data_IF_437709466064
#
_entry.id   IF_437709466064
#
_cell.length_a   1.000
_cell.length_b   1.000
_cell.length_c   1.000
_cell.angle_alpha   90.00
_cell.angle_beta   90.00
_cell.angle_gamma   90.00
#
_symmetry.space_group_name_H-M   'P 1'
#
loop_
_entity.id
_entity.type
_entity.pdbx_description
1 polymer ?
#
# COMPACT_ATOMS: atom_id res chain seq x y z
N UNK A 1 -6.24 -42.69 -1.69
CA UNK A 1 -5.92 -41.14 -1.71
C UNK A 1 -5.32 -40.28 -1.90
N UNK A 2 -4.56 -40.00 -3.34
CA UNK A 2 -3.62 -38.67 -3.35
C UNK A 2 -4.11 -37.45 -3.64
N UNK A 3 -4.52 -36.54 -2.41
CA UNK A 3 -5.10 -35.01 -3.42
C UNK A 3 -4.29 -33.60 -2.41
N UNK A 4 -3.10 -34.18 -1.66
CA UNK A 4 -2.57 -32.81 -1.16
C UNK A 4 -0.82 -32.70 -2.04
N UNK A 5 -0.58 -33.46 -3.23
CA UNK A 5 0.55 -32.73 -3.58
C UNK A 5 0.75 -31.62 -4.82
N UNK A 6 -0.92 -30.81 -4.87
CA UNK A 6 -0.97 -29.89 -5.96
C UNK A 6 -0.52 -28.49 -5.01
N UNK A 7 -0.16 -27.96 -3.92
CA UNK A 7 -0.85 -27.07 -3.19
C UNK A 7 0.91 -26.38 -3.59
N UNK A 8 2.17 -26.72 -3.28
CA UNK A 8 3.38 -26.41 -3.49
C UNK A 8 4.01 -26.02 -4.78
N UNK A 9 3.83 -26.64 -5.94
CA UNK A 9 3.87 -26.20 -6.93
C UNK A 9 3.11 -24.89 -7.29
N UNK A 10 2.18 -24.26 -7.07
CA UNK A 10 1.45 -23.02 -7.36
C UNK A 10 2.13 -21.65 -6.97
N UNK A 11 2.38 -22.16 -5.76
CA UNK A 11 3.42 -20.99 -4.80
C UNK A 11 4.18 -20.60 -5.70
N UNK A 12 5.07 -21.35 -5.97
CA UNK A 12 6.24 -20.83 -6.36
C UNK A 12 6.79 -20.34 -7.96
N UNK A 13 5.04 -20.90 -8.64
CA UNK A 13 5.09 -19.66 -9.98
C UNK A 13 4.84 -18.48 -9.71
N UNK A 14 4.12 -18.38 -8.40
CA UNK A 14 3.35 -16.78 -8.14
C UNK A 14 4.31 -15.56 -8.19
N UNK A 15 5.40 -16.60 -7.46
CA UNK A 15 6.90 -15.61 -6.78
C UNK A 15 7.54 -15.01 -8.37
N UNK A 16 7.52 -15.94 -9.52
CA UNK A 16 8.27 -15.40 -10.63
C UNK A 16 6.94 -14.21 -11.56
N UNK A 17 5.91 -14.30 -11.19
CA UNK A 17 5.05 -13.69 -12.19
C UNK A 17 5.50 -12.28 -11.59
N UNK A 18 5.21 -12.01 -10.21
CA UNK A 18 5.73 -10.74 -9.79
C UNK A 18 7.13 -10.29 -10.05
N UNK A 19 7.58 -10.79 -10.75
CA UNK A 19 8.61 -9.73 -11.07
C UNK A 19 8.86 -9.49 -12.48
N UNK A 20 7.96 -10.14 -13.32
CA UNK A 20 8.10 -9.88 -14.58
C UNK A 20 6.68 -8.68 -15.10
N UNK A 21 5.40 -8.42 -14.27
CA UNK A 21 4.49 -7.64 -14.72
C UNK A 21 5.02 -5.76 -13.77
N UNK A 22 5.80 -6.03 -12.96
CA UNK A 22 6.53 -5.06 -12.77
C UNK A 22 7.81 -3.99 -13.32
N UNK A 23 8.17 -4.82 -14.47
CA UNK A 23 9.25 -4.65 -15.54
C UNK A 23 9.09 -3.67 -15.89
N UNK A 24 7.39 -3.72 -16.35
CA UNK A 24 7.02 -2.73 -17.78
C UNK A 24 6.64 -1.49 -17.26
N UNK A 25 7.17 -0.92 -16.39
CA UNK A 25 7.02 0.49 -15.98
C UNK A 25 8.47 1.47 -15.48
N UNK A 26 9.39 1.61 -16.49
CA UNK A 26 10.14 2.99 -16.55
C UNK A 26 11.17 3.39 -15.54
N UNK A 27 11.25 2.79 -14.22
CA UNK A 27 11.81 2.82 -12.96
C UNK A 27 12.08 1.98 -11.90
N UNK A 28 13.13 1.09 -12.54
CA UNK A 28 13.71 0.26 -11.94
C UNK A 28 14.05 0.40 -10.50
N UNK A 29 15.28 1.36 -10.66
CA UNK A 29 15.39 1.85 -9.18
C UNK A 29 13.89 2.18 -7.80
N UNK A 30 13.05 2.82 -8.24
CA UNK A 30 12.26 3.06 -7.10
C UNK A 30 11.57 1.36 -7.04
N UNK A 31 11.46 0.58 -7.60
CA UNK A 31 11.30 -1.17 -7.83
C UNK A 31 11.70 -1.29 -6.70
N UNK A 32 13.09 -1.82 -7.24
CA UNK A 32 14.47 -2.53 -6.34
C UNK A 32 14.66 -1.74 -5.16
N UNK A 33 14.17 -0.32 -4.62
CA UNK A 33 14.31 0.69 -3.19
C UNK A 33 12.73 -0.26 -2.79
N UNK A 34 11.98 -0.17 -3.00
CA UNK A 34 10.45 -0.78 -2.73
C UNK A 34 11.10 -1.98 -1.54
N UNK A 35 11.32 -3.00 -2.53
CA UNK A 35 11.44 -4.33 -2.33
C UNK A 35 12.66 -4.31 -1.21
N UNK A 36 13.49 -3.66 -1.14
CA UNK A 36 14.53 -3.21 -0.32
C UNK A 36 14.12 -2.88 1.26
N UNK A 37 13.15 -1.79 1.25
CA UNK A 37 12.36 -1.46 2.04
C UNK A 37 11.69 -2.57 2.68
N UNK A 38 10.83 -2.66 2.28
CA UNK A 38 9.72 -4.25 2.57
C UNK A 38 10.65 -5.85 3.41
N UNK A 39 11.97 -5.90 2.93
CA UNK A 39 13.13 -6.99 3.26
C UNK A 39 13.56 -6.21 4.38
N UNK A 40 13.99 -4.89 4.42
CA UNK A 40 14.38 -4.55 5.72
C UNK A 40 13.23 -4.51 6.95
N UNK A 41 12.39 -4.09 6.83
CA UNK A 41 11.16 -4.15 7.45
C UNK A 41 10.49 -5.69 8.15
N UNK A 42 10.77 -6.38 7.13
CA UNK A 42 10.37 -7.69 7.29
C UNK A 42 11.57 -8.43 8.21
N UNK A 43 12.83 -8.17 8.20
CA UNK A 43 14.08 -8.54 9.04
C UNK A 43 14.38 -8.16 10.12
N UNK A 44 13.47 -7.18 10.42
CA UNK A 44 13.55 -6.65 11.83
C UNK A 44 12.97 -7.11 12.92
N UNK A 45 12.89 -7.24 14.14
CA UNK A 45 12.37 -7.62 15.05
C UNK A 45 10.84 -6.85 15.40
N UNK A 46 10.25 -7.60 16.32
CA UNK A 46 8.86 -6.54 16.53
C UNK A 46 9.11 -5.09 17.12
N UNK A 47 9.51 -5.09 18.02
CA UNK A 47 10.64 -3.83 18.82
C UNK A 47 10.71 -2.78 17.71
N UNK A 48 12.13 -3.07 16.85
CA UNK A 48 12.22 -2.55 15.80
C UNK A 48 11.66 -2.02 14.50
N UNK A 49 10.01 -2.93 14.15
CA UNK A 49 9.29 -2.51 13.50
C UNK A 49 8.21 -1.63 14.17
N UNK A 50 8.03 -2.10 15.37
CA UNK A 50 7.00 -1.05 16.02
C UNK A 50 7.74 0.84 16.37
N UNK A 51 8.97 0.64 16.74
CA UNK A 51 9.96 2.24 16.15
C UNK A 51 9.53 2.29 15.29
N UNK A 52 10.46 1.82 14.26
CA UNK A 52 9.98 2.24 12.70
C UNK A 52 8.76 2.58 12.42
N UNK A 53 7.63 2.01 12.46
CA UNK A 53 6.50 2.71 12.12
C UNK A 53 6.05 3.83 13.01
N UNK A 54 5.91 4.13 14.44
CA UNK A 54 5.83 5.31 14.86
C UNK A 54 6.53 6.20 14.28
N UNK A 55 8.11 6.05 13.85
CA UNK A 55 9.02 7.18 13.25
C UNK A 55 8.09 7.37 12.14
N UNK A 56 7.75 6.22 10.83
CA UNK A 56 6.87 6.73 9.77
C UNK A 56 6.08 7.20 9.95
N UNK A 57 5.24 7.59 10.82
CA UNK A 57 4.24 8.08 11.06
C UNK A 57 4.69 9.28 11.57
N UNK A 58 5.27 9.66 12.49
CA UNK A 58 6.06 11.16 12.50
C UNK A 58 6.41 12.00 11.05
N UNK A 59 7.17 11.29 10.65
CA UNK A 59 8.11 11.64 9.46
C UNK A 59 7.15 12.17 8.31
N UNK A 60 5.45 11.19 8.39
CA UNK A 60 4.58 11.69 7.17
C UNK A 60 4.00 12.72 7.77
N UNK A 61 3.15 13.06 9.22
CA UNK A 61 3.17 14.28 9.33
C UNK A 61 3.56 15.65 9.25
N UNK A 62 4.95 15.23 9.96
CA UNK A 62 6.24 16.65 9.53
C UNK A 62 6.23 16.53 7.83
N UNK A 63 6.26 15.56 6.77
CA UNK A 63 5.87 15.73 5.45
C UNK A 63 4.93 16.49 4.63
N UNK A 64 3.66 15.98 5.57
CA UNK A 64 2.29 17.08 5.17
C UNK A 64 2.94 18.10 5.08
N UNK A 65 2.95 18.46 7.14
CA UNK A 65 2.71 19.60 6.90
C UNK A 65 3.95 20.41 6.60
N UNK A 66 5.00 20.32 5.80
CA UNK A 66 5.59 20.63 5.18
C UNK A 66 5.95 21.14 3.92
N UNK A 67 4.36 20.45 3.56
CA UNK A 67 3.92 20.23 2.17
C UNK A 67 4.94 19.57 1.38
N UNK A 68 5.76 18.56 1.98
CA UNK A 68 6.87 18.00 1.09
C UNK A 68 6.34 16.66 0.33
N UNK A 69 5.58 16.53 -0.51
CA UNK A 69 4.97 15.37 -1.71
C UNK A 69 5.66 14.39 -1.87
N UNK A 70 6.53 14.81 -2.73
CA UNK A 70 8.07 13.60 -2.56
C UNK A 70 8.16 12.50 -1.34
N UNK A 71 8.63 13.78 -0.03
CA UNK A 71 8.63 12.64 0.64
C UNK A 71 7.62 11.84 1.66
N UNK A 72 6.01 12.57 1.36
CA UNK A 72 4.74 11.82 1.33
C UNK A 72 4.77 10.66 0.46
N UNK A 73 5.07 11.02 -0.92
CA UNK A 73 5.27 9.46 -1.18
C UNK A 73 6.18 8.35 -1.33
N UNK A 74 7.33 8.91 -0.51
CA UNK A 74 8.56 8.02 -0.49
C UNK A 74 7.79 6.85 0.46
N UNK A 75 7.25 7.99 1.99
CA UNK A 75 6.97 7.02 3.16
C UNK A 75 5.51 6.29 2.88
N UNK A 76 5.23 6.41 2.03
CA UNK A 76 3.90 5.61 1.39
C UNK A 76 4.62 4.52 1.44
N UNK A 77 5.48 4.78 -0.05
CA UNK A 77 5.98 3.60 -0.98
C UNK A 77 6.82 2.70 0.91
N UNK A 78 7.54 3.29 1.20
CA UNK A 78 8.13 2.71 2.93
C UNK A 78 7.24 1.73 3.25
N UNK A 79 6.06 1.97 3.81
CA UNK A 79 4.87 1.75 4.50
C UNK A 79 4.18 0.52 3.42
N UNK A 80 4.53 0.72 2.41
CA UNK A 80 3.32 -0.35 1.84
C UNK A 80 4.37 -1.34 1.67
N UNK A 81 5.39 -1.21 1.50
CA UNK A 81 6.44 -2.36 1.55
C UNK A 81 6.40 -3.15 2.30
N UNK A 82 5.77 -2.94 3.66
CA UNK A 82 6.17 -3.80 5.47
C UNK A 82 4.47 -3.98 5.33
N UNK A 83 3.76 -3.95 4.24
CA UNK A 83 2.18 -4.39 4.53
C UNK A 83 2.28 -5.57 4.00
N UNK A 84 1.45 -6.76 5.27
CA UNK A 84 1.54 -8.00 4.82
C UNK A 84 -0.01 -8.18 3.30
N UNK A 85 0.22 -9.06 3.33
CA UNK A 85 -1.75 -9.51 2.67
C UNK A 85 -2.62 -9.95 3.79
N UNK A 86 -3.93 -9.34 3.34
CA UNK A 86 -5.21 -9.76 4.04
C UNK A 86 -5.15 -11.26 4.37
N UNK A 87 -5.64 -11.20 5.89
CA UNK A 87 -5.53 -12.60 6.35
C UNK A 87 -7.24 -12.97 6.34
N UNK A 88 -7.59 -13.95 6.14
CA UNK A 88 -9.17 -14.17 6.52
C UNK A 88 -9.44 -14.03 8.15
N UNK A 89 -10.52 -13.91 8.91
CA UNK A 89 -10.98 -13.93 10.16
C UNK A 89 -11.34 -14.95 10.55
N UNK A 90 -10.16 -15.92 11.55
CA UNK A 90 -10.12 -16.91 12.86
C UNK A 90 -11.94 -16.89 13.05
N UNK A 91 -12.79 -17.79 12.66
CA UNK A 91 -14.00 -17.93 13.58
C UNK A 91 -13.45 -18.72 14.41
N UNK A 92 -13.07 -18.30 15.69
CA UNK A 92 -12.78 -19.26 16.87
C UNK A 92 -13.53 -19.05 17.79
N UNK A 93 -14.01 -20.82 17.93
CA UNK A 93 -14.56 -21.76 18.50
C UNK A 93 -13.95 -22.00 19.37
N UNK A 94 -14.22 -21.83 20.78
CA UNK A 94 -13.55 -22.07 22.10
C UNK A 94 -12.13 -21.98 22.46
N UNK A 95 -11.70 -21.12 23.25
CA UNK A 95 -11.34 -21.01 24.57
C UNK A 95 -9.93 -22.13 25.22
N UNK A 96 -9.03 -21.09 25.57
CA UNK A 96 -8.33 -21.64 26.84
C UNK A 96 -7.04 -21.59 26.64
N UNK A 97 -6.16 -20.60 27.10
CA UNK A 97 -4.67 -20.53 27.62
C UNK A 97 -3.58 -21.02 26.88
N UNK A 98 -2.45 -20.64 27.72
CA UNK A 98 -1.76 -19.43 27.88
C UNK A 98 -0.51 -19.49 27.04
N UNK A 99 -0.17 -18.55 25.83
CA UNK A 99 1.36 -18.67 25.08
C UNK A 99 1.33 -17.49 24.45
N UNK A 100 2.96 -16.66 24.66
CA UNK A 100 3.38 -15.44 23.84
C UNK A 100 2.78 -15.18 22.47
N UNK A 101 2.61 -16.35 21.69
CA UNK A 101 2.48 -16.19 20.12
C UNK A 101 1.31 -15.53 20.29
N UNK A 102 0.25 -15.56 20.87
CA UNK A 102 -0.80 -14.89 20.77
C UNK A 102 -0.80 -13.23 20.93
N UNK A 103 0.12 -13.01 21.88
CA UNK A 103 0.95 -11.85 22.18
C UNK A 103 1.53 -10.98 20.61
N UNK A 104 2.11 -11.97 19.91
CA UNK A 104 3.02 -11.52 19.05
C UNK A 104 2.00 -11.15 17.53
N UNK A 105 1.13 -12.12 17.55
CA UNK A 105 -0.08 -12.10 16.76
C UNK A 105 -0.66 -10.53 16.64
N UNK A 106 -1.30 -10.54 17.86
CA UNK A 106 -1.93 -9.44 18.40
C UNK A 106 -1.18 -8.19 18.04
N UNK A 107 -0.05 -8.06 18.38
CA UNK A 107 1.25 -7.09 18.40
C UNK A 107 0.99 -7.23 16.99
N UNK A 108 1.68 -8.06 16.25
CA UNK A 108 1.88 -8.03 14.54
C UNK A 108 0.22 -7.38 14.07
N UNK A 109 -1.02 -7.57 14.43
CA UNK A 109 -2.10 -7.41 13.77
C UNK A 109 -2.48 -5.81 14.06
N UNK A 110 -1.77 -5.20 15.01
CA UNK A 110 -2.30 -3.87 15.58
C UNK A 110 -1.29 -3.07 14.73
N UNK A 111 0.36 -3.60 14.02
CA UNK A 111 1.58 -2.78 13.62
C UNK A 111 0.85 -2.93 11.77
N UNK A 112 0.02 -3.96 11.88
CA UNK A 112 -0.68 -4.21 10.20
C UNK A 112 -1.69 -3.33 10.20
N UNK A 113 -2.46 -2.85 11.38
CA UNK A 113 -3.49 -1.90 11.75
C UNK A 113 -3.07 -0.30 11.38
N UNK A 114 -2.06 -0.03 12.54
CA UNK A 114 -1.17 1.37 12.06
C UNK A 114 -0.48 1.60 10.36
N UNK A 115 0.09 0.71 9.77
CA UNK A 115 0.66 0.63 8.67
C UNK A 115 -0.71 1.24 7.62
N UNK A 116 -1.82 0.44 7.58
CA UNK A 116 -2.81 1.25 6.90
C UNK A 116 -3.86 1.82 7.18
N UNK A 117 -4.01 2.28 8.41
CA UNK A 117 -4.58 3.37 8.62
C UNK A 117 -3.42 4.73 8.27
N UNK A 118 -1.68 4.32 7.85
CA UNK A 118 -1.17 5.42 7.41
C UNK A 118 -0.89 5.51 6.30
N UNK A 119 -1.16 4.40 5.38
CA UNK A 119 -1.31 4.31 4.33
C UNK A 119 -2.40 5.49 3.65
N UNK A 120 -3.66 5.28 4.06
CA UNK A 120 -4.87 5.32 3.60
C UNK A 120 -5.14 7.24 3.91
N UNK A 121 -4.29 7.62 4.50
CA UNK A 121 -4.25 8.73 5.41
C UNK A 121 -2.75 9.67 4.66
N UNK A 122 -2.06 9.10 4.29
CA UNK A 122 -1.31 9.39 3.49
C UNK A 122 -1.46 9.85 2.07
N UNK A 123 -2.39 8.99 1.59
CA UNK A 123 -3.00 8.52 0.05
C UNK A 123 -4.36 9.84 0.12
N UNK A 124 -4.71 10.03 1.20
CA UNK A 124 -5.56 11.05 0.83
C UNK A 124 -5.25 12.16 1.20
N UNK A 125 -4.13 12.50 1.12
CA UNK A 125 -3.69 13.94 1.03
C UNK A 125 -2.72 14.28 -0.24
N UNK A 126 -3.17 13.33 -1.48
CA UNK A 126 -2.13 13.26 -2.46
C UNK A 126 -3.31 13.20 -3.61
N UNK A 127 -2.73 14.23 -4.25
CA UNK A 127 -3.62 14.08 -5.95
C UNK A 127 -3.22 13.09 -7.17
N UNK A 128 -3.83 11.93 -6.83
CA UNK A 128 -3.49 10.44 -7.06
C UNK A 128 -3.87 10.65 -8.65
N UNK A 129 -4.77 11.81 -9.34
CA UNK A 129 -4.67 11.87 -10.82
C UNK A 129 -3.63 12.55 -11.62
N UNK A 130 -2.72 13.22 -10.84
CA UNK A 130 -1.29 14.00 -11.13
C UNK A 130 -0.82 12.54 -11.32
N UNK A 131 -0.14 13.18 -12.81
CA UNK A 131 0.52 11.89 -13.04
C UNK A 131 2.16 11.71 -12.89
N UNK A 132 2.94 12.67 -12.19
CA UNK A 132 4.12 12.75 -11.34
C UNK A 132 3.82 11.88 -9.95
N UNK A 133 2.85 12.42 -9.36
CA UNK A 133 2.60 11.49 -8.50
C UNK A 133 2.10 9.94 -8.56
N UNK A 134 1.08 9.98 -9.58
CA UNK A 134 0.65 8.87 -9.65
C UNK A 134 2.36 8.12 -10.14
N UNK A 135 2.99 7.99 -10.67
CA UNK A 135 4.36 7.63 -11.20
C UNK A 135 4.98 7.05 -10.25
N UNK A 136 5.41 8.28 -9.29
CA UNK A 136 5.86 8.06 -7.67
C UNK A 136 5.44 6.68 -6.89
N UNK A 137 4.30 6.58 -7.30
CA UNK A 137 3.30 5.62 -6.24
C UNK A 137 3.19 4.68 -6.88
N UNK A 138 3.15 4.50 -8.46
CA UNK A 138 2.89 3.19 -8.87
C UNK A 138 2.94 1.80 -8.59
N UNK A 139 4.50 1.48 -8.16
CA UNK A 139 4.75 0.65 -7.36
C UNK A 139 4.41 -0.13 -5.94
N UNK A 140 4.22 0.97 -5.29
CA UNK A 140 3.20 0.45 -4.17
C UNK A 140 1.81 0.58 -3.99
N UNK A 141 1.06 1.29 -5.56
CA UNK A 141 -0.49 0.80 -5.99
C UNK A 141 -0.42 -0.46 -6.66
N UNK A 142 0.25 -0.80 -7.18
CA UNK A 142 0.47 -1.84 -7.98
C UNK A 142 0.38 -3.29 -6.84
N UNK A 143 1.39 -3.29 -5.61
CA UNK A 143 1.61 -3.95 -4.55
C UNK A 143 0.41 -4.44 -3.65
N UNK A 144 -0.44 -3.28 -3.52
CA UNK A 144 -1.43 -3.34 -2.87
C UNK A 144 -2.80 -3.55 -3.45
N UNK A 145 -2.88 -3.04 -4.66
CA UNK A 145 -3.96 -4.19 -5.62
C UNK A 145 -3.87 -5.59 -5.69
N UNK A 146 -2.29 -6.10 -6.06
CA UNK A 146 -1.69 -7.37 -5.78
C UNK A 146 -2.63 -8.23 -4.41
N UNK A 147 -2.10 -7.49 -3.87
CA UNK A 147 -2.83 -7.87 -2.04
C UNK A 147 -4.30 -8.33 -2.12
N UNK A 148 -4.67 -7.36 -2.75
CA UNK A 148 -5.96 -7.49 -2.45
C UNK A 148 -6.97 -8.64 -3.64
N UNK A 149 -6.11 -8.44 -4.76
CA UNK A 149 -7.00 -9.50 -5.87
C UNK A 149 -6.76 -11.02 -5.61
N UNK A 150 -4.86 -11.02 -4.47
CA UNK A 150 -4.72 -12.72 -4.73
C UNK A 150 -5.78 -12.91 -3.36
N UNK A 151 -6.34 -11.88 -2.70
CA UNK A 151 -6.90 -12.42 -1.16
C UNK A 151 -8.65 -12.99 -1.86
N UNK A 152 -8.73 -12.39 -2.84
CA UNK A 152 -10.16 -11.84 -3.69
C UNK A 152 -10.32 -13.57 -4.20
N UNK A 153 -9.56 -13.78 -5.05
CA UNK A 153 -9.46 -15.45 -5.19
C UNK A 153 -10.21 -16.29 -4.54
N UNK A 154 -10.00 -15.83 -3.03
CA UNK A 154 -9.68 -17.18 -1.93
C UNK A 154 -11.42 -16.94 -1.40
N UNK A 155 -11.27 -15.58 -1.05
CA UNK A 155 -12.28 -15.09 0.15
C UNK A 155 -12.50 -13.99 -0.56
N UNK A 156 -13.22 -13.74 0.35
CA UNK A 156 -14.38 -12.56 -0.33
C UNK A 156 -14.09 -11.15 0.80
N UNK A 157 -13.38 -9.96 0.70
CA UNK A 157 -12.86 -9.13 1.09
C UNK A 157 -13.49 -8.30 2.44
N UNK A 158 -14.82 -8.88 2.73
CA UNK A 158 -15.51 -8.33 3.98
C UNK A 158 -15.27 -9.66 5.07
N UNK A 159 -14.64 -10.50 4.46
CA UNK A 159 -14.17 -11.84 5.56
C UNK A 159 -12.36 -11.66 6.12
N UNK A 160 -11.96 -10.56 5.58
CA UNK A 160 -10.75 -10.33 5.85
C UNK A 160 -10.86 -9.76 7.39
N UNK A 161 -9.59 -10.10 8.25
CA UNK A 161 -9.11 -9.68 9.03
C UNK A 161 -9.20 -8.21 8.91
N UNK A 162 -9.65 -6.67 9.63
CA UNK A 162 -9.27 -5.16 9.29
C UNK A 162 -10.48 -5.67 8.02
N UNK A 163 -11.56 -6.08 7.65
CA UNK A 163 -12.17 -5.83 6.19
C UNK A 163 -12.71 -4.37 6.25
N UNK A 164 -13.01 -3.31 6.91
CA UNK A 164 -13.09 -2.20 7.01
C UNK A 164 -11.60 -1.26 6.46
N UNK A 165 -10.82 -1.89 6.96
CA UNK A 165 -9.52 -0.94 6.29
C UNK A 165 -9.21 -1.27 4.92
N UNK A 166 -9.04 -2.49 4.78
CA UNK A 166 -8.96 -3.24 3.52
C UNK A 166 -9.84 -2.48 2.12
N UNK A 167 -11.91 -2.31 2.72
CA UNK A 167 -12.22 -2.02 1.71
C UNK A 167 -12.43 -0.29 1.66
N UNK A 168 -11.67 0.53 2.36
CA UNK A 168 -10.69 1.67 2.24
C UNK A 168 -9.92 2.00 1.43
N UNK A 169 -9.13 1.06 2.15
CA UNK A 169 -7.87 0.90 1.22
C UNK A 169 -8.24 1.08 -0.40
N UNK A 170 -8.77 -0.36 -0.78
CA UNK A 170 -9.52 -0.57 -2.00
C UNK A 170 -10.45 0.27 -2.81
N UNK A 171 -11.34 1.25 -1.98
CA UNK A 171 -12.06 2.40 -2.80
C UNK A 171 -10.77 3.74 -3.01
N UNK A 172 -9.83 3.70 -1.95
CA UNK A 172 -8.90 5.18 -2.89
C UNK A 172 -8.65 4.16 -4.02
N UNK A 173 -8.15 3.12 -3.92
CA UNK A 173 -7.49 2.59 -5.43
C UNK A 173 -8.06 2.47 -6.39
N UNK A 174 -9.32 2.66 -6.47
CA UNK A 174 -10.44 2.34 -7.29
C UNK A 174 -11.01 3.65 -7.95
N UNK A 175 -11.19 4.69 -6.89
CA UNK A 175 -11.46 5.83 -7.02
C UNK A 175 -10.76 6.69 -8.35
N UNK A 176 -9.12 6.35 -8.40
CA UNK A 176 -8.08 6.98 -9.19
C UNK A 176 -8.35 6.38 -10.59
N UNK A 177 -8.99 5.44 -11.12
CA UNK A 177 -9.58 4.77 -12.15
C UNK A 177 -10.47 5.44 -12.91
N UNK A 178 -11.80 5.93 -12.24
CA UNK A 178 -12.69 6.63 -13.08
C UNK A 178 -12.09 8.18 -13.62
N UNK A 179 -11.15 8.56 -12.70
CA UNK A 179 -10.52 9.70 -12.93
C UNK A 179 -9.84 9.89 -14.45
N UNK A 180 -9.51 8.91 -14.48
CA UNK A 180 -8.61 8.54 -15.59
C UNK A 180 -9.16 8.22 -17.09
N UNK A 181 -10.31 7.45 -16.81
CA UNK A 181 -11.00 6.69 -17.77
C UNK A 181 -11.84 7.85 -18.59
N UNK A 182 -12.31 9.08 -17.68
CA UNK A 182 -12.64 10.31 -17.85
C UNK A 182 -12.21 11.18 -18.86
N UNK A 183 -11.00 11.44 -18.72
CA UNK A 183 -9.97 12.17 -19.43
C UNK A 183 -9.51 11.60 -20.77
N UNK A 184 -9.58 9.66 -21.36
CA UNK A 184 -8.99 9.65 -22.53
C UNK A 184 -10.08 9.21 -23.30
N UNK A 185 -11.23 9.75 -22.82
CA UNK A 185 -12.57 10.14 -23.90
C UNK A 185 -12.93 11.23 -24.61
N UNK A 186 -11.90 12.39 -24.16
CA UNK A 186 -11.94 13.70 -24.55
C UNK A 186 -10.87 14.49 -25.08
N UNK A 187 -10.05 14.57 -26.23
CA UNK A 187 -8.96 14.84 -26.39
C UNK A 187 -8.53 14.55 -27.99
N UNK A 188 -9.23 15.06 -29.08
CA UNK A 188 -8.32 15.16 -30.62
C UNK A 188 -7.37 16.48 -30.19
N UNK A 189 -6.77 16.38 -30.42
CA UNK A 189 -5.89 17.46 -30.85
C UNK A 189 -4.98 18.88 -29.76
N UNK A 190 -3.82 19.43 -29.97
CA UNK A 190 -2.86 19.43 -31.04
C UNK A 190 -1.45 19.46 -30.30
N UNK A 191 -0.52 19.14 -31.06
CA UNK A 191 0.97 18.88 -31.09
C UNK A 191 1.64 20.77 -30.81
N UNK A 192 2.18 20.54 -29.70
CA UNK A 192 2.67 21.82 -29.35
C UNK A 192 3.61 21.17 -28.02
N UNK A 193 4.84 21.70 -28.79
CA UNK A 193 6.28 21.65 -28.78
C UNK A 193 6.36 22.23 -26.94
N UNK A 194 6.75 21.90 -25.95
CA UNK A 194 7.00 22.34 -24.74
C UNK A 194 8.21 21.99 -23.67
N UNK A 195 9.62 22.49 -24.04
CA UNK A 195 10.81 22.77 -23.15
C UNK A 195 10.43 22.18 -21.86
N UNK A 196 11.47 21.57 -20.91
CA UNK A 196 11.08 20.69 -19.41
C UNK A 196 11.62 21.44 -18.46
N UNK A 197 10.27 21.76 -18.13
CA UNK A 197 10.67 22.09 -16.84
C UNK A 197 9.41 20.53 -15.86
N UNK A 198 10.40 20.26 -14.75
CA UNK A 198 9.90 19.26 -13.59
C UNK A 198 8.82 19.25 -13.22
N UNK A 199 7.38 18.35 -13.64
CA UNK A 199 6.32 18.85 -13.12
C UNK A 199 5.85 19.21 -11.72
N UNK A 200 5.93 20.71 -11.12
CA UNK A 200 5.03 20.82 -9.72
C UNK A 200 4.18 19.57 -9.39
N UNK A 201 4.29 19.14 -8.52
CA UNK A 201 3.19 18.23 -7.81
C UNK A 201 1.99 19.12 -7.33
N UNK A 202 0.73 18.96 -7.90
CA UNK A 202 -0.41 19.59 -6.98
C UNK A 202 -0.86 19.06 -6.31
N UNK A 203 -1.30 19.95 -5.68
CA UNK A 203 -2.40 19.46 -4.21
C UNK A 203 -3.49 19.29 -4.62
N UNK A 204 -4.11 18.38 -4.08
CA UNK A 204 -5.90 17.54 -4.31
C UNK A 204 -6.63 18.56 -3.44
N UNK A 205 -7.44 19.43 -4.25
CA UNK A 205 -8.17 20.34 -3.81
C UNK A 205 -9.39 19.36 -2.95
N UNK A 206 -9.35 19.65 -1.80
CA UNK A 206 -9.70 19.71 -0.50
C UNK A 206 -9.65 18.98 0.85
N UNK A 207 -10.36 19.45 2.01
CA UNK A 207 -10.72 19.31 3.32
C UNK A 207 -8.95 19.07 4.36
N UNK A 208 -9.11 20.14 4.96
CA UNK A 208 -8.86 20.32 6.03
C UNK A 208 -9.02 19.46 6.68
N UNK A 209 -8.05 18.24 6.77
CA UNK A 209 -8.17 17.06 7.99
C UNK A 209 -7.40 17.30 8.59
N UNK A 210 -7.92 17.51 10.25
CA UNK A 210 -7.60 17.83 11.61
C UNK A 210 -6.20 16.93 11.84
N UNK A 211 -5.22 17.48 11.56
CA UNK A 211 -3.96 16.67 12.03
C UNK A 211 -3.50 16.56 13.36
N UNK A 212 -4.87 17.46 14.57
CA UNK A 212 -4.77 17.01 15.69
C UNK A 212 -4.95 15.13 16.35
N UNK A 213 -5.95 14.77 15.39
CA UNK A 213 -5.76 13.10 15.46
C UNK A 213 -4.39 12.61 15.31
N UNK A 214 -3.01 13.16 15.31
CA UNK A 214 -2.44 12.29 14.73
C UNK A 214 -1.40 11.31 15.94
N UNK A 215 -1.41 12.18 17.10
CA UNK A 215 -1.06 11.12 18.01
C UNK A 215 -1.98 10.68 19.18
#
# INVERSE_FOLDING_TARGET
>A
MPQQSLSLASEAVLASDMHQEISIFGNEKVVRRFHRDGAAFSNSNLAGRAFHLDGLAERLVKAVVSESWDKVCSLIREAAAALAAPRQKVVSKEAVAPMPEDAQERLQSNLQGKLRKLICKGLGHLDLSDVGTASQLEPALSFMKLLIERFKIRSQLEEAQAAKQWLRLQGILTSEVTTQAQASLGGLQPEGSCVGKSPKLRRARRHRLDLKRLL
#
